data_IF_765728249157
#
_entry.id   IF_765728249157
#
_cell.length_a   1.000
_cell.length_b   1.000
_cell.length_c   1.000
_cell.angle_alpha   90.00
_cell.angle_beta   90.00
_cell.angle_gamma   90.00
#
_symmetry.space_group_name_H-M   'P 1'
#
loop_
_entity.id
_entity.type
_entity.pdbx_description
1 polymer ?
#
# COMPACT_ATOMS: atom_id res chain seq x y z
N UNK A 1 15.91 -25.53 -10.45
CA UNK A 1 15.00 -26.79 -10.16
C UNK A 1 14.11 -26.77 -9.02
N UNK A 2 12.74 -26.11 -9.55
CA UNK A 2 11.97 -25.89 -8.91
C UNK A 2 10.98 -27.02 -8.14
N UNK A 3 11.16 -27.22 -6.61
CA UNK A 3 10.66 -28.10 -6.27
C UNK A 3 9.28 -27.76 -6.02
N UNK A 4 8.08 -28.72 -6.63
CA UNK A 4 6.96 -28.23 -5.68
C UNK A 4 6.50 -28.80 -4.75
N UNK A 5 6.35 -28.41 -3.62
CA UNK A 5 6.02 -28.57 -2.66
C UNK A 5 3.76 -29.01 -2.71
N UNK A 6 3.63 -30.55 -1.82
CA UNK A 6 2.78 -31.21 -1.95
C UNK A 6 1.25 -30.57 -1.74
N UNK A 7 0.58 -30.57 -1.95
CA UNK A 7 -0.87 -29.83 -1.38
C UNK A 7 -1.27 -30.49 -0.43
N UNK A 8 -1.03 -30.53 0.64
CA UNK A 8 -1.66 -30.85 2.05
C UNK A 8 -1.47 -30.16 2.76
N UNK A 9 -2.64 -29.58 3.97
CA UNK A 9 -2.80 -29.41 5.06
C UNK A 9 -2.41 -27.94 5.22
N UNK A 10 -3.24 -26.97 4.44
CA UNK A 10 -3.30 -25.19 4.85
C UNK A 10 -5.06 -25.59 6.32
N UNK A 11 -4.25 -25.08 7.56
CA UNK A 11 -5.22 -24.95 8.68
C UNK A 11 -6.07 -24.02 8.61
N UNK A 12 -7.39 -23.70 8.47
CA UNK A 12 -8.46 -23.01 8.29
C UNK A 12 -8.20 -22.35 9.61
N UNK A 13 -7.36 -20.98 10.14
CA UNK A 13 -7.86 -20.14 11.44
C UNK A 13 -9.31 -19.59 10.88
N UNK A 14 -10.22 -19.57 11.15
CA UNK A 14 -10.83 -19.18 11.13
C UNK A 14 -10.96 -18.26 12.70
N UNK A 15 -10.72 -17.27 13.04
CA UNK A 15 -10.66 -16.35 14.28
C UNK A 15 -12.21 -15.59 14.30
N UNK A 16 -13.14 -15.40 14.59
CA UNK A 16 -14.51 -14.78 14.85
C UNK A 16 -13.44 -14.00 16.18
N UNK A 17 -13.67 -12.68 16.16
CA UNK A 17 -13.76 -11.52 17.11
C UNK A 17 -14.45 -10.47 17.09
N UNK A 18 -15.51 -10.86 17.89
CA UNK A 18 -16.62 -9.28 18.27
C UNK A 18 -16.24 -8.17 18.53
N UNK A 19 -16.82 -7.25 17.69
CA UNK A 19 -16.29 -5.69 18.17
C UNK A 19 -17.26 -5.54 19.49
N UNK A 20 -16.47 -5.44 20.15
CA UNK A 20 -17.17 -4.14 21.52
C UNK A 20 -16.41 -2.55 21.22
N UNK A 21 -17.25 -1.68 21.26
CA UNK A 21 -16.84 -0.16 21.03
C UNK A 21 -17.11 0.06 22.36
N UNK A 22 -15.73 0.33 22.63
CA UNK A 22 -15.64 1.08 23.99
C UNK A 22 -14.70 2.21 23.61
N UNK A 23 -15.51 4.01 23.90
CA UNK A 23 -15.47 4.79 23.89
C UNK A 23 -14.53 5.40 24.66
N UNK A 24 -12.79 5.96 24.20
CA UNK A 24 -11.95 6.32 24.94
C UNK A 24 -12.06 7.26 25.33
N UNK A 25 -11.96 8.40 26.32
CA UNK A 25 -11.68 9.65 27.11
C UNK A 25 -10.88 9.99 27.03
N UNK A 26 -10.28 11.48 26.16
CA UNK A 26 -9.12 11.80 25.87
C UNK A 26 -8.24 12.36 27.40
N UNK A 27 -7.52 11.98 28.26
CA UNK A 27 -6.80 12.42 28.79
C UNK A 27 -5.29 13.13 28.57
N UNK A 28 -4.73 14.44 28.83
CA UNK A 28 -3.91 14.77 28.18
C UNK A 28 -3.10 14.63 29.20
N UNK A 29 -1.85 14.50 28.96
CA UNK A 29 -0.24 14.28 29.55
C UNK A 29 0.12 15.84 29.96
N UNK A 30 0.58 15.80 31.03
CA UNK A 30 1.14 17.21 31.54
C UNK A 30 2.57 17.10 31.25
N UNK A 31 3.46 18.37 30.45
CA UNK A 31 4.54 19.37 30.20
C UNK A 31 5.60 18.60 31.66
N UNK A 32 6.20 17.93 31.38
CA UNK A 32 7.82 17.84 32.44
C UNK A 32 8.88 18.54 31.75
N UNK A 33 9.14 19.45 32.61
CA UNK A 33 10.30 20.59 32.81
C UNK A 33 11.15 19.80 32.29
N UNK A 34 12.02 19.94 30.78
CA UNK A 34 13.61 19.12 30.85
C UNK A 34 14.68 20.27 31.42
N UNK A 35 15.84 19.97 32.18
CA UNK A 35 16.77 20.82 32.66
C UNK A 35 17.81 20.08 32.51
N UNK A 36 18.93 21.57 31.31
CA UNK A 36 20.37 20.88 31.05
C UNK A 36 21.24 20.61 32.32
N UNK A 37 22.30 19.80 32.08
CA UNK A 37 23.09 19.26 33.04
C UNK A 37 24.60 20.09 32.93
N UNK A 38 25.09 20.76 33.78
CA UNK A 38 25.67 21.70 34.66
C UNK A 38 27.23 21.49 33.26
N UNK A 39 27.97 22.70 32.70
CA UNK A 39 29.22 22.41 32.08
C UNK A 39 30.76 22.14 32.91
N UNK A 40 31.21 21.80 33.03
CA UNK A 40 32.70 21.28 33.39
C UNK A 40 33.30 22.13 32.60
N UNK A 41 34.35 23.38 33.50
CA UNK A 41 35.24 24.18 32.53
C UNK A 41 36.90 23.04 32.67
N UNK A 42 37.30 22.77 31.62
CA UNK A 42 38.67 22.42 31.76
C UNK A 42 39.66 23.34 30.66
N UNK A 43 40.29 23.89 31.34
CA UNK A 43 41.41 24.79 30.33
C UNK A 43 42.62 24.37 29.41
N UNK A 44 42.78 24.83 28.31
CA UNK A 44 43.22 25.21 27.21
C UNK A 44 45.09 24.19 27.18
N UNK A 45 45.37 24.22 25.88
CA UNK A 45 46.55 24.58 25.14
C UNK A 45 46.53 24.60 23.86
N UNK A 46 46.55 25.78 23.14
CA UNK A 46 46.04 25.95 21.64
C UNK A 46 47.38 25.33 20.63
N UNK A 47 46.84 24.37 20.02
CA UNK A 47 47.16 23.71 18.97
C UNK A 47 46.90 24.75 17.37
N UNK A 48 47.82 24.96 16.47
CA UNK A 48 47.77 25.52 15.44
C UNK A 48 46.74 25.31 14.60
N UNK A 49 45.78 26.53 13.87
CA UNK A 49 45.01 26.41 12.89
C UNK A 49 45.86 26.08 11.39
N UNK A 50 45.81 24.74 11.01
CA UNK A 50 46.21 24.23 9.23
C UNK A 50 45.50 26.16 8.74
N UNK A 51 46.07 26.07 8.05
CA UNK A 51 45.44 27.28 7.84
C UNK A 51 44.59 26.88 6.03
N UNK A 52 43.04 27.20 6.64
CA UNK A 52 42.09 27.00 5.47
C UNK A 52 42.62 27.94 4.26
N UNK A 53 43.40 27.28 2.96
CA UNK A 53 43.62 27.52 1.84
C UNK A 53 41.76 28.33 1.37
N UNK A 54 42.56 29.93 0.74
CA UNK A 54 41.21 30.83 0.15
C UNK A 54 40.58 29.53 -0.93
N UNK A 55 40.56 29.12 -1.28
CA UNK A 55 40.13 27.56 -2.39
C UNK A 55 38.88 27.26 -1.48
N UNK A 56 38.94 27.21 -0.38
CA UNK A 56 37.98 26.00 0.69
C UNK A 56 36.92 27.07 1.30
N UNK A 57 36.75 28.07 0.85
CA UNK A 57 35.83 29.26 1.03
C UNK A 57 34.98 29.80 0.10
N UNK A 58 33.87 28.68 -0.31
CA UNK A 58 32.47 29.24 -1.56
C UNK A 58 31.25 28.62 -0.81
N UNK A 59 30.36 29.63 -0.88
CA UNK A 59 29.10 29.44 -0.88
C UNK A 59 28.97 30.21 0.31
N UNK A 60 28.29 31.67 0.42
CA UNK A 60 26.88 32.54 1.28
C UNK A 60 27.80 33.91 2.00
N UNK A 61 29.09 34.38 1.91
CA UNK A 61 29.36 35.65 2.49
C UNK A 61 30.06 36.68 1.68
N UNK A 62 30.27 36.89 0.15
CA UNK A 62 30.66 37.36 -0.33
C UNK A 62 29.90 38.89 -1.30
N UNK A 63 28.69 38.81 -0.43
CA UNK A 63 27.65 39.62 -0.91
C UNK A 63 27.62 41.01 0.06
N UNK A 64 28.53 40.79 1.18
CA UNK A 64 28.22 41.56 2.49
C UNK A 64 29.73 42.13 2.67
N UNK A 65 30.47 41.67 2.31
CA UNK A 65 31.91 42.54 2.10
C UNK A 65 32.53 43.44 0.86
N UNK A 66 31.79 43.20 0.09
CA UNK A 66 32.34 44.40 -1.60
C UNK A 66 31.78 45.90 -1.06
N UNK A 67 31.35 46.30 -0.24
CA UNK A 67 31.00 47.83 0.19
C UNK A 67 31.99 48.59 1.00
N UNK A 68 32.68 47.70 1.70
CA UNK A 68 33.89 48.32 2.76
C UNK A 68 35.53 48.33 2.10
N UNK A 69 35.46 47.50 1.26
CA UNK A 69 37.23 47.62 0.52
C UNK A 69 36.88 47.49 -1.28
N UNK A 70 37.25 48.86 -1.37
CA UNK A 70 37.21 49.36 -3.09
C UNK A 70 38.21 48.44 -3.38
N UNK A 71 37.87 47.60 -4.18
CA UNK A 71 38.60 46.62 -5.13
C UNK A 71 37.42 46.93 -6.52
N UNK A 72 37.96 47.00 -7.52
CA UNK A 72 37.48 46.73 -9.06
C UNK A 72 37.06 45.72 -9.40
N UNK A 73 35.86 44.97 -9.52
CA UNK A 73 35.44 43.39 -9.60
C UNK A 73 35.81 43.12 -10.86
N UNK A 74 36.23 41.85 -11.06
CA UNK A 74 36.72 41.49 -12.26
C UNK A 74 35.16 41.13 -13.28
N UNK A 75 35.16 41.80 -14.94
CA UNK A 75 34.22 41.87 -15.82
C UNK A 75 33.83 40.19 -15.72
N UNK A 76 32.28 41.10 -15.34
CA UNK A 76 31.50 40.14 -14.87
C UNK A 76 31.26 38.90 -16.15
N UNK A 77 32.10 37.78 -16.21
CA UNK A 77 31.12 36.59 -17.30
C UNK A 77 29.55 36.72 -16.70
N UNK A 78 28.73 36.69 -17.70
CA UNK A 78 27.46 36.41 -17.54
C UNK A 78 26.99 35.13 -17.17
N UNK A 79 27.42 34.68 -16.00
CA UNK A 79 26.62 33.84 -15.26
C UNK A 79 24.91 33.82 -15.38
N UNK A 80 25.00 32.91 -16.51
CA UNK A 80 23.27 33.21 -16.23
C UNK A 80 22.83 32.28 -15.50
N UNK A 81 22.18 32.90 -13.72
CA UNK A 81 21.91 32.79 -13.25
C UNK A 81 20.19 32.18 -13.39
N UNK A 82 20.28 30.62 -13.48
CA UNK A 82 19.13 30.30 -13.58
C UNK A 82 18.14 30.01 -12.20
N UNK A 83 17.05 30.98 -11.76
CA UNK A 83 16.37 31.05 -11.20
C UNK A 83 15.64 29.78 -10.77
N UNK A 84 15.94 28.64 -10.16
CA UNK A 84 14.72 27.42 -10.12
C UNK A 84 13.74 27.52 -9.25
N UNK A 85 12.78 27.32 -9.52
CA UNK A 85 11.56 27.79 -8.40
C UNK A 85 11.53 26.19 -7.39
N UNK A 86 12.06 26.08 -6.55
CA UNK A 86 11.94 24.81 -6.17
C UNK A 86 10.65 24.95 -5.48
N UNK A 87 9.47 23.67 -6.25
CA UNK A 87 7.75 23.33 -5.13
C UNK A 87 8.54 22.47 -4.07
N UNK A 88 7.22 22.47 -3.10
CA UNK A 88 7.33 22.32 -1.69
C UNK A 88 7.65 20.55 -2.29
N UNK A 89 6.89 20.26 -3.38
CA UNK A 89 6.62 18.94 -3.89
C UNK A 89 8.23 18.55 -4.11
N UNK A 90 8.45 18.94 -5.30
CA UNK A 90 9.95 18.54 -5.23
C UNK A 90 11.13 18.10 -3.86
N UNK A 91 10.93 19.99 -3.13
CA UNK A 91 11.82 18.93 -2.15
C UNK A 91 11.64 17.97 -1.61
N UNK A 92 10.09 17.53 -1.12
CA UNK A 92 9.84 16.45 -0.91
C UNK A 92 10.23 15.36 -1.41
N UNK A 93 10.05 15.77 -2.78
CA UNK A 93 11.04 14.11 -3.91
C UNK A 93 12.25 13.90 -2.91
N UNK A 94 13.46 15.21 -3.23
CA UNK A 94 14.38 15.00 -3.01
C UNK A 94 14.90 14.14 -1.40
N UNK A 95 14.17 15.06 -0.60
CA UNK A 95 14.28 14.56 0.62
C UNK A 95 13.68 13.13 1.19
N UNK A 96 12.38 12.54 0.44
CA UNK A 96 12.73 11.26 0.44
C UNK A 96 13.41 10.03 -0.38
N UNK A 97 14.21 10.88 -1.62
CA UNK A 97 15.10 9.85 -2.11
C UNK A 97 16.53 10.05 -1.37
N UNK A 98 16.75 10.82 -0.93
CA UNK A 98 17.99 10.73 -0.09
C UNK A 98 17.76 10.02 0.97
N UNK A 99 16.64 9.86 1.92
CA UNK A 99 16.03 9.24 3.06
C UNK A 99 15.90 7.64 2.66
N UNK A 100 15.71 7.53 1.37
CA UNK A 100 15.72 6.51 0.76
C UNK A 100 16.92 5.51 0.30
N UNK A 101 17.88 6.25 -0.15
CA UNK A 101 19.29 6.01 -0.14
C UNK A 101 20.06 5.89 1.07
N UNK A 102 19.99 6.70 1.89
CA UNK A 102 20.40 6.65 3.35
C UNK A 102 20.24 5.04 3.66
N UNK A 103 18.90 4.91 3.21
CA UNK A 103 18.43 3.37 4.43
C UNK A 103 19.13 2.34 3.14
N UNK A 104 19.74 2.74 1.99
CA UNK A 104 19.91 1.60 1.30
C UNK A 104 21.70 1.12 1.47
N UNK A 105 21.94 2.24 2.25
CA UNK A 105 24.03 1.83 2.61
C UNK A 105 24.42 1.08 3.22
N UNK A 106 23.62 0.64 4.07
CA UNK A 106 23.21 -0.59 4.47
C UNK A 106 23.97 -2.04 3.74
N UNK A 107 23.62 -1.89 2.52
CA UNK A 107 24.23 -2.78 1.38
C UNK A 107 25.52 -3.24 1.18
N UNK A 108 26.43 -1.64 1.53
CA UNK A 108 27.40 -1.69 0.98
C UNK A 108 27.65 -1.05 0.00
N UNK A 109 26.45 -1.14 -0.94
CA UNK A 109 26.72 -0.65 -2.79
C UNK A 109 26.43 1.14 -2.46
N UNK A 110 26.66 1.84 -3.69
CA UNK A 110 26.73 2.98 -3.97
C UNK A 110 24.79 3.32 -4.23
N UNK A 111 23.86 3.82 -3.41
CA UNK A 111 22.67 3.92 -3.61
C UNK A 111 22.10 4.41 -5.29
N UNK A 112 21.62 3.52 -5.94
CA UNK A 112 21.01 4.00 -6.90
C UNK A 112 19.88 5.60 -7.08
N UNK A 113 20.02 5.96 -7.79
CA UNK A 113 19.24 7.46 -8.18
C UNK A 113 18.07 7.41 -8.48
N UNK A 114 17.90 6.12 -9.80
CA UNK A 114 16.14 6.30 -10.09
C UNK A 114 15.52 5.64 -9.08
N UNK A 115 14.19 6.45 -9.28
CA UNK A 115 13.06 6.34 -8.05
C UNK A 115 12.61 4.39 -7.84
N UNK A 116 12.56 4.21 -9.66
CA UNK A 116 12.04 2.55 -9.42
C UNK A 116 13.07 1.74 -8.75
N UNK A 117 14.49 1.53 -9.35
CA UNK A 117 15.88 1.13 -8.95
C UNK A 117 15.60 0.86 -7.42
N UNK A 118 15.46 2.38 -6.46
CA UNK A 118 15.36 2.40 -4.95
C UNK A 118 14.70 1.55 -4.33
N UNK A 119 13.11 1.76 -4.72
CA UNK A 119 11.90 0.79 -4.54
C UNK A 119 12.42 -0.77 -4.71
N UNK A 120 13.04 -0.80 -6.06
CA UNK A 120 13.22 -2.79 -6.13
C UNK A 120 14.65 -2.97 -4.95
N UNK A 121 15.51 -2.14 -4.70
CA UNK A 121 16.42 -2.49 -3.84
C UNK A 121 15.82 -2.37 -2.21
N UNK A 122 15.11 -1.05 -2.15
CA UNK A 122 14.24 -1.46 -0.61
C UNK A 122 13.67 -2.60 -0.35
N UNK A 123 12.82 -3.22 -1.26
CA UNK A 123 11.91 -4.43 -1.21
C UNK A 123 13.14 -5.48 -1.00
N UNK A 124 14.20 -5.83 -1.82
CA UNK A 124 14.94 -6.73 -1.44
C UNK A 124 15.84 -6.66 -0.39
N UNK A 125 15.89 -5.38 0.53
CA UNK A 125 16.29 -5.85 1.86
C UNK A 125 14.69 -5.27 2.94
N UNK A 126 14.06 -5.60 2.65
CA UNK A 126 12.58 -5.69 3.65
C UNK A 126 11.88 -4.58 3.88
N UNK A 127 12.84 -3.21 3.35
CA UNK A 127 12.40 -1.84 4.13
C UNK A 127 11.19 -1.22 3.31
N UNK A 128 10.27 -2.17 3.34
CA UNK A 128 8.63 -1.50 2.81
C UNK A 128 8.53 -0.27 3.13
N UNK A 129 8.15 0.28 4.44
CA UNK A 129 7.68 1.30 4.61
C UNK A 129 8.44 2.85 3.89
N UNK A 130 9.23 2.60 4.06
CA UNK A 130 10.49 3.50 2.86
C UNK A 130 10.17 3.50 1.55
N UNK A 131 10.28 1.96 1.04
CA UNK A 131 9.70 1.59 -0.27
C UNK A 131 8.28 2.20 -0.53
N UNK A 132 7.48 2.52 0.57
CA UNK A 132 6.27 2.69 0.32
C UNK A 132 6.04 4.49 0.36
N UNK A 133 7.33 5.38 0.88
CA UNK A 133 6.88 6.40 0.97
C UNK A 133 8.11 7.12 -0.70
N UNK A 134 8.81 6.15 -1.27
CA UNK A 134 9.12 6.87 -2.35
C UNK A 134 7.98 6.25 -3.64
N UNK A 135 7.01 5.38 -3.51
CA UNK A 135 6.21 5.19 -4.31
C UNK A 135 5.14 5.87 -4.17
N UNK A 136 5.16 6.99 -2.94
CA UNK A 136 4.03 7.75 -2.96
C UNK A 136 3.96 9.14 -3.18
N UNK A 137 5.67 9.34 -3.44
CA UNK A 137 6.29 10.88 -3.85
C UNK A 137 6.53 11.01 -5.23
N UNK A 138 6.80 9.70 -6.00
CA UNK A 138 8.10 9.76 -7.11
C UNK A 138 7.39 9.05 -8.15
N UNK A 139 5.80 8.75 -8.03
CA UNK A 139 4.99 8.28 -8.93
C UNK A 139 5.78 6.68 -9.48
N UNK A 140 6.11 6.28 -8.39
CA UNK A 140 6.09 4.86 -8.90
C UNK A 140 4.99 4.11 -7.91
N UNK A 141 4.57 2.30 -9.55
CA UNK A 141 4.02 1.86 -9.02
C UNK A 141 4.01 1.07 -7.59
N UNK A 142 3.09 1.07 -6.88
CA UNK A 142 2.89 0.43 -5.13
C UNK A 142 2.50 -1.31 -5.25
N UNK A 143 2.41 -1.35 -6.64
CA UNK A 143 2.36 -2.94 -6.99
C UNK A 143 3.12 -4.01 -6.65
N UNK A 144 4.22 -3.76 -6.96
CA UNK A 144 5.40 -4.22 -6.59
C UNK A 144 5.84 -4.92 -5.23
N UNK A 145 5.91 -3.42 -4.71
CA UNK A 145 6.03 -3.57 -3.47
C UNK A 145 4.67 -4.42 -2.42
N UNK A 146 3.72 -4.38 -3.12
CA UNK A 146 2.57 -4.78 -2.22
C UNK A 146 2.47 -6.34 -2.67
N UNK A 147 2.72 -6.97 -4.05
CA UNK A 147 2.97 -8.09 -4.23
C UNK A 147 4.39 -8.71 -3.15
N UNK A 148 5.37 -7.77 -3.04
CA UNK A 148 6.63 -8.57 -2.48
C UNK A 148 6.46 -8.96 -0.94
N UNK A 149 5.68 -7.84 -0.26
CA UNK A 149 5.41 -7.88 0.98
C UNK A 149 4.61 -8.93 1.45
N UNK A 150 3.49 -9.23 0.81
CA UNK A 150 2.30 -10.22 0.72
C UNK A 150 3.26 -11.64 0.38
N UNK A 151 4.24 -12.04 -0.32
CA UNK A 151 5.03 -13.11 -0.49
C UNK A 151 5.71 -13.24 0.60
N UNK A 152 6.20 -12.21 1.40
CA UNK A 152 6.96 -12.50 2.33
C UNK A 152 6.16 -12.85 3.40
N UNK A 153 5.39 -12.17 3.66
CA UNK A 153 3.98 -12.72 4.52
C UNK A 153 3.65 -14.30 4.55
N UNK A 154 3.14 -14.78 3.11
CA UNK A 154 2.93 -16.00 2.69
C UNK A 154 4.18 -17.06 2.94
N UNK A 155 5.27 -16.57 3.24
CA UNK A 155 6.13 -17.15 3.25
C UNK A 155 6.81 -17.54 4.69
N UNK A 156 5.94 -16.85 5.96
CA UNK A 156 6.33 -16.82 7.14
C UNK A 156 4.99 -17.74 7.60
N UNK A 157 4.20 -17.96 6.75
CA UNK A 157 2.82 -18.72 6.99
C UNK A 157 3.06 -20.20 6.81
N UNK A 158 3.91 -20.30 5.56
CA UNK A 158 4.38 -21.67 4.98
C UNK A 158 5.31 -22.29 5.73
N UNK A 159 6.40 -21.56 6.56
CA UNK A 159 7.42 -22.02 7.38
C UNK A 159 7.37 -20.97 8.12
N UNK A 160 6.46 -21.21 9.40
CA UNK A 160 6.62 -20.45 10.28
C UNK A 160 8.13 -20.42 11.28
N UNK A 161 8.88 -18.80 11.16
CA UNK A 161 10.56 -18.91 12.20
C UNK A 161 10.08 -19.25 13.31
N UNK A 162 10.91 -19.76 14.16
CA UNK A 162 10.64 -19.75 15.72
C UNK A 162 10.89 -17.82 16.33
N UNK A 163 11.88 -17.20 16.09
CA UNK A 163 11.79 -16.17 15.47
C UNK A 163 11.27 -15.29 14.14
N UNK A 164 10.13 -14.54 15.09
CA UNK A 164 9.40 -13.26 13.93
C UNK A 164 10.50 -12.47 13.33
N UNK A 165 10.61 -12.30 12.16
CA UNK A 165 11.88 -11.40 11.23
C UNK A 165 11.72 -10.39 11.34
N UNK A 166 12.72 -9.73 11.61
CA UNK A 166 13.03 -7.95 11.93
C UNK A 166 12.20 -7.13 11.19
N UNK A 167 12.18 -7.02 10.03
CA UNK A 167 11.84 -6.45 8.79
C UNK A 167 10.33 -6.76 9.27
N UNK A 168 9.31 -7.54 9.97
CA UNK A 168 8.47 -7.09 10.62
C UNK A 168 8.26 -5.70 11.88
N UNK A 169 8.94 -5.79 12.42
CA UNK A 169 9.24 -5.16 13.13
C UNK A 169 9.58 -3.37 13.11
N UNK A 170 10.13 -3.53 11.69
CA UNK A 170 10.80 -2.28 11.19
C UNK A 170 9.97 -2.11 10.23
N UNK A 171 8.60 -2.29 10.01
CA UNK A 171 7.68 -2.05 9.32
C UNK A 171 6.48 -1.59 9.43
N UNK A 172 6.55 -1.14 11.17
CA UNK A 172 4.89 -1.24 12.14
C UNK A 172 4.52 0.44 11.39
N UNK A 173 5.09 1.54 10.44
CA UNK A 173 4.86 2.65 10.64
C UNK A 173 3.50 2.94 10.26
N UNK A 174 2.65 2.05 9.51
CA UNK A 174 1.29 2.60 9.26
C UNK A 174 0.35 1.06 9.55
N UNK A 175 0.88 0.36 10.00
CA UNK A 175 0.26 -0.96 11.19
C UNK A 175 -0.67 -0.83 12.06
N UNK A 176 -1.93 -1.26 11.59
CA UNK A 176 -3.01 -0.97 13.06
C UNK A 176 -2.35 -1.60 14.20
N UNK A 177 -2.70 -1.06 15.31
CA UNK A 177 -2.36 -1.06 16.52
C UNK A 177 -2.52 -2.13 17.42
N UNK A 178 -3.07 -3.37 16.50
CA UNK A 178 -3.49 -4.41 17.38
C UNK A 178 -2.52 -6.05 16.89
N UNK A 179 -1.52 -5.39 18.60
CA UNK A 179 -0.91 -6.99 18.24
C UNK A 179 0.99 -6.56 17.84
N UNK A 180 1.50 -6.50 18.61
CA UNK A 180 3.12 -6.05 18.29
C UNK A 180 3.64 -6.50 16.83
N UNK A 181 2.78 -7.73 16.48
CA UNK A 181 3.86 -8.83 15.83
C UNK A 181 3.25 -9.44 14.80
N UNK A 182 2.29 -9.23 14.57
CA UNK A 182 1.50 -9.94 12.98
C UNK A 182 2.19 -9.48 11.59
N UNK A 183 2.68 -10.28 10.95
CA UNK A 183 2.95 -9.81 9.77
C UNK A 183 2.16 -9.25 8.36
N UNK A 184 1.04 -9.88 9.19
CA UNK A 184 -0.14 -8.95 8.27
C UNK A 184 -0.58 -8.17 8.46
N UNK A 185 -0.80 -7.36 9.85
CA UNK A 185 -0.87 -5.69 9.99
C UNK A 185 -0.01 -4.96 9.24
N UNK A 186 1.30 -5.32 8.41
CA UNK A 186 2.49 -4.81 8.03
C UNK A 186 1.56 -4.36 6.19
N UNK A 187 0.91 -5.78 5.68
CA UNK A 187 0.32 -5.96 4.71
C UNK A 187 -0.67 -5.45 4.67
N UNK A 188 -1.72 -5.18 5.67
CA UNK A 188 -3.19 -4.56 5.73
C UNK A 188 -2.44 -2.85 5.95
N UNK A 189 -1.47 -2.54 6.49
CA UNK A 189 -1.22 -0.92 6.84
C UNK A 189 -0.96 -0.74 5.53
N UNK A 190 -0.11 -1.42 5.03
CA UNK A 190 0.53 -0.42 3.45
C UNK A 190 -0.69 -0.63 2.13
N UNK A 191 -1.72 -1.44 2.41
CA UNK A 191 -3.29 -1.69 1.71
C UNK A 191 -4.09 -0.39 2.08
N UNK A 192 -4.13 -0.20 3.57
CA UNK A 192 -4.79 0.56 4.09
C UNK A 192 -4.25 2.62 3.52
N UNK A 193 -3.02 2.70 3.80
CA UNK A 193 -2.24 3.80 3.24
C UNK A 193 -2.16 4.19 1.94
N UNK A 194 -2.12 2.78 0.94
CA UNK A 194 -2.40 2.73 -0.33
C UNK A 194 -4.12 3.57 -0.57
N UNK A 195 -4.67 3.01 -0.19
CA UNK A 195 -6.21 3.21 -0.44
C UNK A 195 -6.66 4.51 0.08
N UNK A 196 -6.03 5.19 0.94
CA UNK A 196 -6.35 6.40 1.08
C UNK A 196 -5.70 7.58 0.26
N UNK A 197 -4.55 7.37 -0.37
CA UNK A 197 -3.85 8.38 -1.50
C UNK A 197 -4.41 8.10 -2.57
N UNK A 198 -5.21 6.52 -3.18
CA UNK A 198 -5.56 6.76 -4.45
C UNK A 198 -6.82 5.61 -4.06
N UNK A 199 -8.22 5.66 -3.89
CA UNK A 199 -9.21 5.90 -3.45
C UNK A 199 -9.99 5.20 -4.38
N UNK A 200 -9.73 5.85 -5.58
CA UNK A 200 -10.25 4.79 -6.93
C UNK A 200 -9.46 3.67 -7.12
N UNK A 201 -8.24 3.46 -7.02
CA UNK A 201 -7.51 2.87 -7.44
C UNK A 201 -8.03 1.31 -6.97
N UNK A 202 -8.34 0.40 -7.73
CA UNK A 202 -8.13 -1.32 -7.42
C UNK A 202 -6.64 -1.87 -8.03
N UNK A 203 -5.98 -1.27 -8.08
CA UNK A 203 -4.44 -1.78 -8.41
C UNK A 203 -4.10 -2.26 -7.06
N UNK A 204 -3.87 -2.19 -6.25
CA UNK A 204 -2.99 -2.10 -5.16
C UNK A 204 -3.72 -3.50 -4.36
N UNK A 205 -5.20 -3.47 -4.63
CA UNK A 205 -6.15 -4.54 -3.59
C UNK A 205 -6.29 -5.84 -5.00
N UNK A 206 -5.53 -5.45 -6.17
CA UNK A 206 -5.50 -6.85 -7.10
C UNK A 206 -4.06 -7.09 -6.97
N UNK A 207 -3.04 -6.12 -7.06
CA UNK A 207 -1.40 -6.76 -6.67
C UNK A 207 -1.36 -7.64 -5.40
N UNK A 208 -2.59 -7.47 -4.36
CA UNK A 208 -1.99 -8.73 -3.31
C UNK A 208 -2.83 -10.07 -3.54
N UNK A 209 -3.94 -9.78 -4.18
CA UNK A 209 -4.80 -10.64 -4.60
C UNK A 209 -4.31 -11.95 -5.81
N UNK A 210 -3.64 -11.03 -6.28
CA UNK A 210 -2.70 -11.93 -7.60
C UNK A 210 -1.61 -12.62 -6.87
N UNK A 211 -1.38 -12.39 -6.25
CA UNK A 211 -0.16 -12.96 -5.27
C UNK A 211 -0.74 -14.48 -4.35
N UNK A 212 -1.42 -14.28 -3.95
CA UNK A 212 -2.40 -15.15 -3.06
C UNK A 212 -2.71 -16.35 -4.48
N UNK A 213 -3.53 -15.74 -5.20
CA UNK A 213 -4.30 -16.86 -6.32
C UNK A 213 -2.81 -17.21 -7.35
N UNK A 214 -1.47 -16.83 -7.78
CA UNK A 214 -0.13 -17.30 -8.27
C UNK A 214 0.22 -18.47 -7.25
N UNK A 215 0.10 -18.54 -6.14
CA UNK A 215 0.74 -19.60 -5.06
C UNK A 215 -0.67 -20.51 -5.07
N UNK A 216 -1.67 -20.18 -5.87
CA UNK A 216 -3.10 -21.47 -5.48
C UNK A 216 -3.53 -21.19 -3.85
N UNK A 217 -3.10 -20.28 -3.40
CA UNK A 217 -3.17 -19.92 -1.99
C UNK A 217 -4.76 -19.88 -2.08
N UNK A 218 -5.93 -19.62 -1.08
CA UNK A 218 -7.12 -19.02 -1.53
C UNK A 218 -7.02 -17.99 -0.54
N UNK A 219 -8.20 -16.95 -1.87
CA UNK A 219 -8.17 -15.64 -1.08
C UNK A 219 -8.66 -15.45 0.57
N UNK A 220 -7.90 -14.71 1.33
CA UNK A 220 -8.56 -14.76 2.54
C UNK A 220 -10.25 -13.69 2.57
N UNK A 221 -10.77 -14.11 3.90
CA UNK A 221 -12.45 -13.26 3.97
C UNK A 221 -12.24 -12.24 3.64
N UNK A 222 -10.86 -11.71 4.58
CA UNK A 222 -11.17 -9.91 4.91
C UNK A 222 -10.91 -8.90 3.32
N UNK A 223 -10.17 -9.85 2.84
CA UNK A 223 -10.22 -9.17 1.39
C UNK A 223 -10.72 -9.42 0.53
N UNK A 224 -11.75 -10.24 0.19
CA UNK A 224 -13.37 -10.07 0.00
C UNK A 224 -14.09 -9.24 -0.14
N UNK A 225 -14.29 -9.46 1.20
CA UNK A 225 -14.72 -7.87 1.99
C UNK A 225 -14.18 -6.51 1.42
N UNK A 226 -12.96 -6.46 1.43
CA UNK A 226 -12.53 -5.11 0.95
C UNK A 226 -13.33 -4.89 -0.85
N UNK A 227 -13.60 -5.94 -1.48
CA UNK A 227 -13.69 -5.82 -2.91
C UNK A 227 -15.37 -5.87 -3.35
N UNK A 228 -15.68 -6.46 -1.66
CA UNK A 228 -17.49 -6.05 -2.05
C UNK A 228 -17.79 -4.70 -2.04
N UNK A 229 -17.14 -4.28 -1.27
CA UNK A 229 -17.56 -2.90 -1.10
C UNK A 229 -16.69 -1.45 -2.35
N UNK A 230 -15.63 -2.31 -2.79
CA UNK A 230 -14.71 -1.36 -3.64
C UNK A 230 -15.28 -1.65 -5.17
N UNK A 231 -14.72 -2.82 -5.65
CA UNK A 231 -14.69 -3.29 -7.09
C UNK A 231 -14.74 -5.22 -7.79
N UNK A 232 -15.76 -5.60 -7.12
CA UNK A 232 -16.37 -6.58 -7.15
C UNK A 232 -16.37 -7.13 -8.84
N UNK A 233 -16.34 -6.26 -9.47
CA UNK A 233 -16.23 -6.79 -11.16
C UNK A 233 -14.59 -6.61 -11.26
N UNK A 234 -13.99 -5.86 -10.44
CA UNK A 234 -12.50 -6.28 -10.83
C UNK A 234 -12.10 -7.89 -10.41
N UNK A 235 -12.67 -7.94 -9.11
CA UNK A 235 -12.17 -9.28 -8.48
C UNK A 235 -12.62 -10.50 -9.15
N UNK A 236 -13.81 -10.46 -9.46
CA UNK A 236 -14.68 -11.51 -10.39
C UNK A 236 -13.46 -12.09 -11.74
N UNK A 237 -12.96 -10.49 -12.39
CA UNK A 237 -12.07 -11.02 -13.43
C UNK A 237 -10.51 -11.72 -12.53
N UNK A 238 -10.33 -11.19 -11.76
CA UNK A 238 -9.36 -11.73 -10.83
C UNK A 238 -9.17 -13.18 -11.32
N UNK A 239 -10.25 -13.39 -9.97
CA UNK A 239 -10.79 -15.22 -10.14
C UNK A 239 -10.66 -15.93 -11.30
N UNK A 240 -11.47 -15.03 -12.36
CA UNK A 240 -11.38 -16.10 -13.47
C UNK A 240 -9.83 -16.01 -13.94
N UNK A 241 -9.09 -14.87 -14.30
CA UNK A 241 -7.69 -15.20 -14.91
C UNK A 241 -6.91 -16.23 -13.82
N UNK A 242 -7.00 -16.36 -13.08
CA UNK A 242 -6.60 -17.93 -12.14
C UNK A 242 -7.11 -18.73 -11.90
N UNK A 243 -8.65 -19.13 -12.35
CA UNK A 243 -9.09 -20.10 -12.64
C UNK A 243 -10.03 -20.54 -11.33
N UNK A 244 -10.00 -20.02 -10.29
CA UNK A 244 -10.67 -20.03 -9.29
C UNK A 244 -11.99 -19.91 -9.05
N UNK A 245 -12.51 -20.80 -9.82
CA UNK A 245 -14.20 -20.35 -10.58
C UNK A 245 -15.08 -20.71 -9.35
N UNK A 246 -14.96 -21.59 -8.39
CA UNK A 246 -15.52 -21.95 -7.25
C UNK A 246 -15.97 -20.78 -6.52
N UNK A 247 -14.95 -20.31 -6.25
CA UNK A 247 -14.87 -19.00 -5.73
C UNK A 247 -15.81 -17.81 -6.02
N UNK A 248 -14.84 -17.62 -7.64
CA UNK A 248 -15.92 -17.26 -8.48
C UNK A 248 -17.32 -17.00 -8.28
N UNK A 249 -17.99 -18.19 -8.56
CA UNK A 249 -19.07 -18.18 -8.38
C UNK A 249 -19.82 -17.92 -7.07
N UNK A 250 -18.96 -18.32 -5.91
CA UNK A 250 -19.89 -17.41 -4.42
C UNK A 250 -19.28 -16.22 -4.76
N UNK A 251 -18.82 -15.81 -4.67
CA UNK A 251 -18.85 -14.39 -4.92
C UNK A 251 -19.82 -13.42 -5.85
N UNK A 252 -19.76 -13.89 -6.72
CA UNK A 252 -20.81 -13.67 -7.58
C UNK A 252 -21.99 -13.65 -7.66
N UNK A 253 -22.86 -15.34 -6.61
CA UNK A 253 -23.84 -15.11 -5.63
C UNK A 253 -24.29 -14.10 -5.08
N UNK A 254 -22.80 -13.56 -3.85
CA UNK A 254 -23.21 -13.10 -2.87
C UNK A 254 -23.45 -11.64 -3.55
N UNK A 255 -22.90 -10.85 -4.38
CA UNK A 255 -22.95 -9.81 -5.12
C UNK A 255 -24.25 -9.59 -6.00
N UNK A 256 -25.23 -10.55 -6.69
CA UNK A 256 -26.72 -10.58 -6.57
C UNK A 256 -27.13 -10.76 -5.76
N UNK A 257 -26.83 -10.77 -4.50
CA UNK A 257 -27.67 -11.52 -3.12
C UNK A 257 -27.46 -9.48 -2.69
N UNK A 258 -26.79 -9.38 -3.07
CA UNK A 258 -26.12 -8.09 -1.79
C UNK A 258 -27.18 -6.78 -3.09
N UNK A 259 -26.82 -7.01 -4.48
CA UNK A 259 -27.30 -5.89 -5.23
C UNK A 259 -29.20 -6.04 -4.89
N UNK A 260 -29.34 -7.01 -5.07
CA UNK A 260 -30.67 -7.76 -5.16
C UNK A 260 -31.98 -7.24 -4.44
N UNK A 261 -31.12 -6.50 -2.64
CA UNK A 261 -31.60 -6.31 -1.74
C UNK A 261 -31.62 -4.89 -1.55
N UNK A 262 -30.84 -4.48 -2.86
CA UNK A 262 -31.31 -2.44 -2.95
C UNK A 262 -32.20 -2.60 -3.91
N UNK A 263 -32.79 -2.99 -4.27
CA UNK A 263 -33.79 -2.92 -5.04
C UNK A 263 -35.29 -2.57 -4.19
N UNK A 264 -35.15 -1.61 -3.94
CA UNK A 264 -36.53 -0.89 -3.07
C UNK A 264 -37.80 -0.44 -3.97
N UNK A 265 -37.20 0.05 -4.95
CA UNK A 265 -38.30 0.74 -6.01
C UNK A 265 -37.61 0.89 -7.43
N UNK A 266 -38.36 1.78 -8.62
CA UNK A 266 -37.77 1.79 -9.71
C UNK A 266 -36.17 2.29 -10.18
N UNK A 267 -36.42 3.41 -9.09
CA UNK A 267 -35.41 4.32 -9.44
C UNK A 267 -34.41 3.74 -8.51
N UNK A 268 -34.32 2.71 -7.99
CA UNK A 268 -32.87 1.89 -6.97
C UNK A 268 -31.82 1.36 -8.22
N UNK A 269 -30.87 2.41 -7.92
CA UNK A 269 -29.54 2.04 -8.98
C UNK A 269 -29.08 0.93 -8.20
N UNK A 270 -29.03 0.38 -8.94
CA UNK A 270 -28.09 -1.33 -9.08
C UNK A 270 -27.11 -1.70 -10.08
N UNK A 271 -26.00 -2.49 -9.63
CA UNK A 271 -24.88 -2.26 -10.78
C UNK A 271 -24.40 -3.76 -10.25
N UNK A 272 -24.66 -5.04 -11.52
CA UNK A 272 -23.96 -6.20 -11.63
C UNK A 272 -23.13 -6.13 -12.99
N UNK A 273 -22.02 -6.78 -12.31
CA UNK A 273 -20.66 -7.12 -13.05
C UNK A 273 -21.10 -8.02 -13.84
N UNK A 274 -22.25 -7.65 -15.00
CA UNK A 274 -22.90 -9.07 -15.49
C UNK A 274 -22.11 -9.81 -17.05
N UNK A 275 -20.72 -9.09 -17.80
CA UNK A 275 -19.53 -9.78 -18.35
C UNK A 275 -19.18 -11.10 -17.86
N UNK A 276 -18.47 -10.35 -15.98
CA UNK A 276 -17.77 -11.46 -15.62
C UNK A 276 -18.67 -12.96 -14.57
N UNK A 277 -19.79 -12.18 -14.57
CA UNK A 277 -20.76 -13.43 -14.37
C UNK A 277 -21.10 -14.40 -15.68
N UNK A 278 -21.59 -13.64 -16.84
CA UNK A 278 -21.36 -14.75 -18.09
C UNK A 278 -20.16 -15.59 -17.50
N UNK A 279 -19.32 -14.83 -18.17
CA UNK A 279 -17.65 -15.74 -18.32
C UNK A 279 -17.81 -16.88 -17.10
N UNK A 280 -18.27 -16.87 -15.55
CA UNK A 280 -18.29 -16.92 -14.72
C UNK A 280 -19.62 -18.39 -14.81
N UNK A 281 -20.57 -18.29 -15.57
CA UNK A 281 -21.65 -19.36 -15.82
C UNK A 281 -20.99 -20.31 -16.46
N UNK A 282 -20.11 -20.03 -17.42
CA UNK A 282 -19.94 -20.76 -18.94
C UNK A 282 -18.39 -21.17 -18.72
N UNK A 283 -17.87 -21.02 -17.83
CA UNK A 283 -16.85 -21.46 -16.69
C UNK A 283 -16.88 -23.00 -16.26
N UNK A 284 -18.16 -21.89 -15.40
CA UNK A 284 -18.47 -23.05 -14.31
C UNK A 284 -19.21 -24.66 -14.91
N UNK A 285 -19.76 -23.99 -15.37
CA UNK A 285 -20.43 -25.52 -16.42
C UNK A 285 -19.11 -26.47 -16.78
N UNK A 286 -18.56 -25.73 -17.48
CA UNK A 286 -17.06 -26.79 -17.97
C UNK A 286 -16.47 -27.53 -17.09
N UNK A 287 -16.28 -26.60 -15.85
CA UNK A 287 -16.08 -27.33 -14.81
C UNK A 287 -16.94 -28.19 -13.94
N UNK A 288 -18.14 -28.26 -14.29
CA UNK A 288 -19.22 -29.04 -13.61
C UNK A 288 -19.67 -28.88 -11.80
N UNK A 289 -19.50 -27.64 -12.13
CA UNK A 289 -19.94 -26.74 -10.50
C UNK A 289 -21.09 -26.43 -10.64
N UNK A 290 -22.08 -27.93 -10.33
CA UNK A 290 -23.43 -27.73 -10.57
C UNK A 290 -24.25 -26.93 -9.47
N UNK A 291 -23.87 -27.35 -8.31
CA UNK A 291 -24.56 -26.51 -7.34
C UNK A 291 -24.35 -25.23 -7.06
N UNK A 292 -23.30 -24.60 -7.39
CA UNK A 292 -22.89 -23.25 -7.44
C UNK A 292 -23.41 -22.78 -8.23
N UNK A 293 -23.29 -23.20 -9.94
CA UNK A 293 -24.05 -22.66 -10.93
C UNK A 293 -25.52 -22.61 -10.45
N UNK A 294 -26.21 -23.72 -10.01
CA UNK A 294 -27.74 -23.55 -9.42
C UNK A 294 -28.07 -22.48 -8.62
N UNK A 295 -27.23 -22.09 -7.34
CA UNK A 295 -27.36 -21.50 -6.29
C UNK A 295 -27.03 -19.74 -7.28
N UNK A 296 -26.37 -19.37 -8.09
CA UNK A 296 -25.90 -18.07 -8.99
C UNK A 296 -27.16 -18.08 -9.65
N UNK A 297 -27.96 -18.89 -10.44
CA UNK A 297 -29.02 -18.86 -10.92
C UNK A 297 -30.05 -18.72 -10.51
N UNK A 298 -30.66 -19.15 -9.33
CA UNK A 298 -31.55 -18.79 -8.37
C UNK A 298 -31.47 -17.40 -7.86
N UNK A 299 -30.38 -17.29 -7.63
CA UNK A 299 -30.52 -15.23 -7.19
C UNK A 299 -30.42 -14.86 -8.07
N UNK A 300 -29.79 -15.01 -9.71
CA UNK A 300 -30.07 -13.84 -10.90
C UNK A 300 -31.82 -13.84 -11.08
N UNK A 301 -32.18 -15.22 -11.02
CA UNK A 301 -33.80 -14.88 -11.17
C UNK A 301 -34.41 -14.68 -10.47
N UNK A 302 -34.06 -14.48 -8.87
CA UNK A 302 -34.28 -13.44 -7.85
C UNK A 302 -34.69 -12.43 -8.29
N UNK A 303 -33.59 -11.78 -8.73
CA UNK A 303 -33.14 -10.38 -8.96
C UNK A 303 -33.77 -9.85 -9.80
N UNK A 304 -33.91 -10.52 -11.22
CA UNK A 304 -34.81 -10.09 -12.63
C UNK A 304 -36.27 -10.05 -11.85
N UNK A 305 -36.47 -10.78 -11.29
CA UNK A 305 -38.13 -11.12 -11.16
C UNK A 305 -38.46 -9.83 -10.16
N UNK A 306 -37.22 -9.85 -8.99
CA UNK A 306 -37.76 -8.31 -8.10
C UNK A 306 -38.25 -7.00 -8.81
N UNK A 307 -37.24 -6.68 -10.06
CA UNK A 307 -36.72 -5.65 -10.73
C UNK A 307 -38.21 -5.62 -11.51
N UNK A 308 -38.55 -6.92 -12.20
CA UNK A 308 -39.97 -6.97 -13.12
C UNK A 308 -40.69 -6.31 -12.34
N UNK A 309 -40.99 -6.87 -10.98
CA UNK A 309 -42.00 -6.94 -9.97
C UNK A 309 -42.24 -5.06 -10.21
N UNK A 310 -41.28 -4.29 -10.22
CA UNK A 310 -41.52 -2.87 -9.15
C UNK A 310 -41.77 -2.20 -10.77
N UNK A 311 -41.08 -2.45 -11.96
CA UNK A 311 -41.16 -2.13 -13.52
C UNK A 311 -42.55 -2.09 -13.56
N UNK A 312 -43.34 -3.35 -13.13
CA UNK A 312 -45.31 -3.63 -13.67
C UNK A 312 -45.59 -2.48 -12.46
N UNK A 313 -45.28 -2.26 -11.61
CA UNK A 313 -46.34 -1.82 -10.26
C UNK A 313 -45.70 -0.19 -11.06
N UNK A 314 -44.80 0.72 -11.24
CA UNK A 314 -44.56 1.60 -11.89
C UNK A 314 -45.86 2.17 -13.38
N UNK A 315 -45.51 0.99 -13.89
CA UNK A 315 -46.55 0.74 -15.85
C UNK A 315 -47.98 0.96 -15.14
N UNK A 316 -48.68 -0.15 -14.07
CA UNK A 316 -49.83 0.06 -13.38
C UNK A 316 -50.12 1.36 -12.97
N UNK A 317 -49.28 2.43 -12.14
CA UNK A 317 -49.59 3.83 -11.77
C UNK A 317 -49.82 5.18 -12.40
N UNK A 318 -49.48 4.65 -14.08
CA UNK A 318 -49.72 6.35 -14.81
C UNK A 318 -50.76 5.44 -15.54
#
# INVERSE_FOLDING_TARGET
MIRCLPPGKYRVYAQEHQFEMQECQLERPEMGTFQLPKELEEESEPESPHEITQEMIDVTLRDVIADELNMTAPAAASIQRRMFILTAEKLCEECVIANARVALLVTGEVPPCDPKEIVDKLIAIKNYDVAFDVCRHCDVSVCDLLCAVTLDSLSIDANPPDILPSWVQANQRRSEKTGSSNHWSVVRGLLAAAERLWPNDSRPLRAITRTFLAHGIPVPCWLDAEYAERDVGGYLRCLIEYGAISQGLKVAANCVDQETKKVKSTDSSVWLPLTAISDLISLGAKQKEEKLLSCLNEKLRTHFMRVEGFEKVAQLSH
#
